data_IF_012624618429
#
_entry.id   IF_012624618429
#
_cell.length_a   1.000
_cell.length_b   1.000
_cell.length_c   1.000
_cell.angle_alpha   90.00
_cell.angle_beta   90.00
_cell.angle_gamma   90.00
#
_symmetry.space_group_name_H-M   'P 1'
#
loop_
_entity.id
_entity.type
_entity.pdbx_description
1 polymer ?
#
# COMPACT_ATOMS: atom_id res chain seq x y z
N UNK A 1 33.25 -2.69 4.73
CA UNK A 1 33.74 -2.38 6.44
C UNK A 1 32.93 -2.68 7.40
N UNK A 2 32.92 -3.11 8.24
CA UNK A 2 31.75 -2.96 9.22
C UNK A 2 31.45 -1.46 9.70
N UNK A 3 30.25 -0.73 10.10
CA UNK A 3 30.09 0.42 10.19
C UNK A 3 30.64 0.15 11.71
N UNK A 4 31.82 1.33 12.24
CA UNK A 4 32.02 1.40 13.59
C UNK A 4 30.64 1.87 14.62
N UNK A 5 30.17 1.68 15.50
CA UNK A 5 29.15 2.11 16.44
C UNK A 5 29.49 3.36 16.88
N UNK A 6 28.30 4.32 16.93
CA UNK A 6 28.81 5.56 17.47
C UNK A 6 28.47 5.36 19.16
N UNK A 7 28.02 4.82 19.94
CA UNK A 7 28.38 4.29 21.17
C UNK A 7 27.40 2.80 20.98
N UNK A 8 28.47 2.19 22.35
CA UNK A 8 27.98 0.90 22.51
C UNK A 8 27.85 0.55 24.09
N UNK A 9 27.11 0.47 25.17
CA UNK A 9 26.75 -0.06 25.82
C UNK A 9 25.87 -1.75 27.02
N UNK A 10 26.00 -1.76 27.73
CA UNK A 10 25.16 -3.10 27.90
C UNK A 10 23.57 -2.98 27.88
N UNK A 11 22.70 -3.40 27.68
CA UNK A 11 21.15 -3.70 28.17
C UNK A 11 21.23 -3.39 29.26
N UNK A 12 20.57 -3.00 30.04
CA UNK A 12 20.41 -2.92 31.40
C UNK A 12 19.07 -3.88 32.06
N UNK A 13 18.47 -4.63 31.25
CA UNK A 13 17.59 -5.40 31.00
C UNK A 13 18.18 -6.72 31.01
N UNK A 14 19.40 -7.50 30.44
CA UNK A 14 19.67 -8.30 30.07
C UNK A 14 21.63 -8.61 29.99
N UNK A 15 22.12 -7.66 29.90
CA UNK A 15 23.54 -7.40 29.49
C UNK A 15 24.53 -7.67 28.86
N UNK A 16 23.58 -7.79 27.59
CA UNK A 16 23.65 -8.07 26.22
C UNK A 16 24.31 -7.09 25.41
N UNK A 17 25.26 -6.84 24.66
CA UNK A 17 25.76 -5.52 24.18
C UNK A 17 24.43 -4.79 23.30
N UNK A 18 24.47 -3.57 23.39
CA UNK A 18 23.56 -2.96 22.68
C UNK A 18 24.06 -1.69 21.87
N UNK A 19 24.50 -1.72 20.66
CA UNK A 19 25.06 -0.58 19.29
C UNK A 19 24.04 0.23 18.81
N UNK A 20 24.31 1.72 19.15
CA UNK A 20 24.07 2.53 18.08
C UNK A 20 24.80 3.42 16.71
N UNK A 21 24.52 3.17 15.45
CA UNK A 21 25.31 3.62 14.87
C UNK A 21 24.43 5.37 14.31
N UNK A 22 23.70 5.78 14.46
CA UNK A 22 23.33 7.03 14.63
C UNK A 22 23.37 7.78 15.66
N UNK A 23 24.12 9.19 14.94
CA UNK A 23 24.18 10.05 16.68
C UNK A 23 22.84 10.47 16.96
N UNK A 24 21.65 10.40 16.13
CA UNK A 24 20.28 10.96 16.51
C UNK A 24 19.35 9.65 17.49
N UNK A 25 20.31 8.39 17.39
CA UNK A 25 19.77 7.63 17.79
C UNK A 25 19.15 7.84 19.80
N UNK A 26 17.30 7.63 19.63
CA UNK A 26 16.76 8.31 20.83
C UNK A 26 16.11 6.37 21.16
N UNK A 27 15.61 5.78 20.44
CA UNK A 27 14.91 4.85 21.35
C UNK A 27 16.04 3.37 20.52
N UNK A 28 16.19 2.51 21.47
CA UNK A 28 17.10 1.14 21.06
C UNK A 28 16.38 -0.19 21.45
N UNK A 29 15.93 -0.78 20.67
CA UNK A 29 15.82 -1.81 20.71
C UNK A 29 16.74 -3.03 21.32
N UNK A 30 16.70 -3.72 22.21
CA UNK A 30 17.90 -4.97 22.70
C UNK A 30 17.55 -5.67 21.27
N UNK A 31 18.71 -6.71 20.61
CA UNK A 31 18.38 -7.88 19.70
C UNK A 31 18.11 -8.78 20.27
N UNK A 32 18.75 -8.67 21.55
CA UNK A 32 18.56 -10.61 22.67
C UNK A 32 17.09 -10.28 23.70
N UNK A 33 16.94 -9.12 24.43
CA UNK A 33 15.66 -9.76 25.23
C UNK A 33 14.60 -8.39 24.56
N UNK A 34 14.74 -7.76 23.86
CA UNK A 34 13.29 -6.73 22.86
C UNK A 34 13.02 -5.72 23.81
N UNK A 35 13.80 -5.78 25.21
CA UNK A 35 13.53 -4.34 25.72
C UNK A 35 13.79 -3.50 24.84
N UNK A 36 13.20 -2.50 25.41
CA UNK A 36 13.22 -1.39 24.56
C UNK A 36 13.85 -0.20 25.66
N UNK A 37 15.12 0.60 25.30
CA UNK A 37 16.02 1.70 25.73
C UNK A 37 15.98 2.60 25.44
N UNK A 38 15.61 3.79 26.11
CA UNK A 38 15.79 5.34 25.92
C UNK A 38 17.44 5.64 26.09
N UNK A 39 17.88 6.27 25.59
CA UNK A 39 19.32 6.54 24.99
C UNK A 39 19.03 7.92 25.37
N UNK A 40 20.26 8.88 26.49
CA UNK A 40 20.32 9.93 27.05
C UNK A 40 21.70 10.41 27.33
N UNK A 41 21.78 11.91 26.94
CA UNK A 41 23.05 11.76 27.07
C UNK A 41 23.44 12.61 28.54
N UNK A 42 24.24 11.97 28.61
CA UNK A 42 24.64 12.58 30.35
C UNK A 42 24.77 14.10 30.81
N UNK A 43 24.02 14.63 31.79
CA UNK A 43 24.17 15.75 32.05
C UNK A 43 25.65 16.05 32.80
N UNK A 44 26.94 16.85 32.33
CA UNK A 44 27.60 16.51 33.03
C UNK A 44 29.02 15.66 33.15
N UNK A 45 28.66 14.55 32.33
CA UNK A 45 29.18 13.66 32.10
C UNK A 45 29.57 13.09 30.27
N UNK A 46 30.68 13.50 29.90
CA UNK A 46 30.94 13.23 28.62
C UNK A 46 30.67 11.49 28.60
N UNK A 47 29.20 11.04 28.10
CA UNK A 47 28.60 9.73 27.81
C UNK A 47 27.37 9.75 27.18
N UNK A 48 26.75 8.26 26.48
CA UNK A 48 25.39 8.16 26.52
C UNK A 48 25.27 6.73 27.44
N UNK A 49 24.31 7.08 27.71
CA UNK A 49 23.24 6.20 28.81
C UNK A 49 22.51 5.51 28.25
N UNK A 50 21.94 4.21 28.22
CA UNK A 50 20.24 3.77 28.37
C UNK A 50 19.89 3.91 29.54
N UNK A 51 18.54 4.11 29.19
CA UNK A 51 17.24 3.31 30.38
C UNK A 51 16.41 2.70 30.37
N UNK A 52 15.95 1.12 30.54
CA UNK A 52 15.00 1.16 30.13
C UNK A 52 13.40 1.40 30.35
N UNK A 53 12.92 1.58 29.37
CA UNK A 53 11.42 1.93 28.42
C UNK A 53 10.49 1.52 30.16
N UNK A 54 10.72 0.25 30.66
CA UNK A 54 9.32 -0.47 30.94
C UNK A 54 9.04 -1.41 29.99
N UNK A 55 8.92 -1.04 28.57
CA UNK A 55 8.33 -2.19 27.36
C UNK A 55 8.97 -3.21 27.16
N UNK A 56 8.78 -4.28 26.63
CA UNK A 56 9.38 -4.80 25.41
C UNK A 56 8.74 -4.73 23.86
N UNK A 57 10.09 -4.53 22.68
CA UNK A 57 8.97 -4.56 21.59
C UNK A 57 8.59 -6.04 21.70
N UNK A 58 7.03 -5.65 20.46
CA UNK A 58 6.39 -7.32 20.14
C UNK A 58 6.37 -7.09 18.92
N UNK A 59 7.08 -6.69 18.21
CA UNK A 59 7.28 -6.57 16.77
C UNK A 59 6.96 -8.10 16.24
N UNK A 60 5.80 -8.21 15.02
CA UNK A 60 5.98 -9.91 14.71
C UNK A 60 6.65 -9.28 13.16
N UNK A 61 7.23 -10.35 13.07
CA UNK A 61 7.98 -10.49 12.34
C UNK A 61 6.93 -10.93 10.96
N UNK A 62 7.06 -10.02 9.79
CA UNK A 62 6.81 -10.14 8.41
C UNK A 62 7.32 -10.64 7.72
N UNK A 63 6.73 -10.69 6.44
CA UNK A 63 7.79 -11.24 5.01
C UNK A 63 8.07 -9.97 4.17
N UNK A 64 8.56 -9.15 5.18
CA UNK A 64 9.62 -8.33 4.20
C UNK A 64 10.47 -9.10 3.81
N UNK A 65 11.41 -8.71 2.37
CA UNK A 65 12.76 -9.11 2.36
C UNK A 65 13.78 -8.05 3.30
N UNK A 66 13.42 -7.39 3.67
CA UNK A 66 13.93 -6.41 4.55
C UNK A 66 14.76 -6.78 5.86
N UNK A 67 15.76 -6.30 6.12
CA UNK A 67 16.02 -6.90 7.63
C UNK A 67 17.07 -5.41 8.33
N UNK A 68 16.95 -5.42 9.57
CA UNK A 68 18.34 -4.54 10.28
C UNK A 68 20.09 -5.15 9.45
N UNK A 69 20.21 -4.00 9.06
CA UNK A 69 21.91 -4.30 8.72
C UNK A 69 21.62 -4.39 7.23
N UNK A 70 20.73 -4.64 6.35
CA UNK A 70 20.59 -4.66 4.98
C UNK A 70 21.44 -3.46 4.28
N UNK A 71 22.08 -3.45 2.98
CA UNK A 71 22.74 -2.29 2.77
C UNK A 71 22.10 -2.15 1.36
N UNK A 72 22.54 -1.34 0.79
CA UNK A 72 22.19 -0.52 -0.17
C UNK A 72 22.87 0.70 -1.22
N UNK A 73 22.30 1.14 -1.89
CA UNK A 73 22.53 2.60 -2.37
C UNK A 73 21.63 3.56 -3.37
N UNK A 74 21.51 4.09 -2.72
CA UNK A 74 20.45 5.84 -3.45
C UNK A 74 21.26 6.61 -3.41
N UNK A 75 20.67 7.86 -4.67
CA UNK A 75 21.64 8.54 -4.85
C UNK A 75 23.35 8.27 -5.20
N UNK A 76 24.01 7.28 -5.46
CA UNK A 76 25.25 7.12 -5.15
C UNK A 76 25.77 7.31 -3.85
N UNK A 77 24.86 6.99 -2.83
CA UNK A 77 25.13 7.25 -1.17
C UNK A 77 24.78 6.07 -1.03
N UNK A 78 25.61 5.16 -0.11
CA UNK A 78 25.64 3.62 0.45
C UNK A 78 24.90 4.29 1.96
N UNK A 79 24.41 3.15 2.05
CA UNK A 79 23.20 3.11 2.99
C UNK A 79 23.11 1.87 4.08
N UNK A 80 22.87 1.81 5.34
CA UNK A 80 22.38 0.67 5.87
C UNK A 80 21.11 0.92 6.69
N UNK A 81 20.40 -0.24 6.55
CA UNK A 81 18.85 -0.06 7.81
C UNK A 81 19.59 -0.30 8.91
N UNK A 82 19.11 0.90 10.05
CA UNK A 82 19.68 0.36 11.55
C UNK A 82 18.28 0.72 12.12
N UNK A 83 16.83 0.88 11.81
CA UNK A 83 16.09 0.76 12.95
C UNK A 83 14.65 0.23 11.55
N UNK A 84 13.54 -0.28 12.54
CA UNK A 84 12.31 -0.40 11.65
C UNK A 84 11.20 0.06 12.59
N UNK A 85 10.35 0.49 12.41
CA UNK A 85 8.99 1.07 13.21
C UNK A 85 7.69 0.36 12.47
N UNK A 86 6.53 -0.22 12.58
CA UNK A 86 5.36 -0.50 11.76
C UNK A 86 4.52 0.42 12.64
N UNK A 87 4.07 1.27 11.42
CA UNK A 87 3.27 2.27 11.37
C UNK A 87 2.25 1.79 11.57
N UNK A 88 0.78 2.00 12.23
CA UNK A 88 -0.70 1.82 11.64
C UNK A 88 -1.35 2.70 11.56
N UNK A 89 -2.58 2.38 10.99
CA UNK A 89 -3.50 3.00 10.62
C UNK A 89 -4.85 2.57 10.81
N UNK A 90 -5.86 3.39 10.24
CA UNK A 90 -7.47 2.37 10.45
C UNK A 90 -7.84 1.24 10.31
N UNK A 91 -7.08 0.88 8.71
CA UNK A 91 -7.62 -0.49 7.74
C UNK A 91 -6.16 -0.89 7.59
N UNK A 92 -4.60 -0.55 7.92
CA UNK A 92 -3.82 -1.53 8.15
C UNK A 92 -2.54 -1.35 8.65
N UNK A 93 -1.33 -1.24 8.18
CA UNK A 93 0.13 -0.87 9.04
C UNK A 93 0.85 -0.98 7.47
N UNK A 94 2.04 -0.33 7.74
CA UNK A 94 3.15 -0.46 6.86
C UNK A 94 4.51 -0.22 7.61
N UNK A 95 5.28 -0.62 7.16
CA UNK A 95 7.08 -0.39 7.67
C UNK A 95 7.87 0.54 7.38
N UNK A 96 8.24 1.52 8.38
CA UNK A 96 9.02 2.43 8.31
C UNK A 96 10.60 1.86 8.78
N UNK A 97 11.79 1.59 7.77
CA UNK A 97 13.03 1.65 7.51
C UNK A 97 13.73 2.53 8.22
N UNK A 98 14.74 2.79 9.42
CA UNK A 98 14.86 3.97 9.42
C UNK A 98 16.81 3.50 9.01
N UNK A 99 17.17 4.35 7.97
CA UNK A 99 18.38 4.56 7.23
C UNK A 99 18.92 5.69 7.63
N UNK A 100 20.37 4.95 7.22
CA UNK A 100 21.56 5.51 7.95
C UNK A 100 22.62 5.41 6.49
N UNK A 101 23.02 6.60 6.07
CA UNK A 101 23.81 7.12 4.91
C UNK A 101 25.19 6.59 5.62
N UNK A 102 26.31 6.82 4.55
CA UNK A 102 27.73 6.62 4.91
C UNK A 102 28.05 8.06 5.65
N UNK A 103 27.08 9.17 4.80
CA UNK A 103 28.02 10.72 5.45
C UNK A 103 27.40 11.22 6.51
N UNK A 104 26.68 9.59 7.03
CA UNK A 104 25.99 10.21 9.32
C UNK A 104 24.48 11.03 8.41
N UNK A 105 24.29 11.20 7.33
CA UNK A 105 22.85 11.73 7.22
C UNK A 105 22.04 10.45 7.58
N UNK A 106 20.40 10.16 7.52
CA UNK A 106 19.51 10.08 8.25
C UNK A 106 18.26 9.75 6.98
N UNK A 107 17.21 8.96 6.71
CA UNK A 107 16.39 8.80 5.91
C UNK A 107 15.50 7.78 6.82
N UNK A 108 13.98 7.60 5.29
CA UNK A 108 13.34 6.67 5.78
C UNK A 108 13.29 5.38 4.36
N UNK A 109 13.05 4.61 4.63
CA UNK A 109 12.56 3.84 3.31
C UNK A 109 10.87 2.83 3.75
N UNK A 110 10.37 4.10 3.32
CA UNK A 110 8.77 3.23 3.58
C UNK A 110 8.68 2.23 2.60
N UNK A 111 7.63 0.97 2.77
CA UNK A 111 7.50 -0.12 2.72
C UNK A 111 5.78 -0.52 2.88
N UNK A 112 5.14 -0.19 1.80
CA UNK A 112 3.66 -0.18 1.86
C UNK A 112 3.62 -1.43 0.78
N UNK A 113 2.81 -2.77 0.67
CA UNK A 113 3.24 -3.23 0.04
C UNK A 113 4.16 -3.44 -0.79
N UNK A 114 3.98 -3.34 -2.02
CA UNK A 114 4.78 -3.59 -3.22
C UNK A 114 5.29 -2.33 -3.46
N UNK A 115 5.22 -1.36 -2.47
CA UNK A 115 5.45 0.27 -3.19
C UNK A 115 6.60 0.56 -2.24
N UNK A 116 7.91 1.09 -2.57
CA UNK A 116 8.84 1.45 -2.06
C UNK A 116 9.20 2.82 -2.20
N UNK A 117 9.65 3.72 -0.51
CA UNK A 117 9.69 4.92 -1.01
C UNK A 117 10.83 5.88 -0.24
N UNK A 118 11.75 5.92 -0.91
CA UNK A 118 13.33 6.69 -0.31
C UNK A 118 13.02 8.11 -0.15
N UNK A 119 13.09 8.70 1.54
CA UNK A 119 12.98 10.09 1.62
C UNK A 119 13.79 10.24 2.57
N UNK A 120 14.68 11.51 2.97
CA UNK A 120 15.49 12.27 3.79
C UNK A 120 14.68 13.35 4.21
N UNK A 121 14.94 13.92 5.54
CA UNK A 121 14.30 14.98 6.20
C UNK A 121 14.76 16.46 5.69
N UNK A 122 13.77 17.08 5.80
CA UNK A 122 14.40 18.04 5.14
C UNK A 122 15.26 18.92 6.18
N UNK A 123 16.22 19.73 5.82
CA UNK A 123 16.58 20.90 7.02
C UNK A 123 15.94 21.87 6.97
N UNK A 124 15.45 22.21 5.75
CA UNK A 124 14.31 23.68 5.77
C UNK A 124 13.08 23.19 6.42
N UNK A 125 13.17 23.18 8.08
CA UNK A 125 11.37 23.04 8.73
C UNK A 125 10.60 24.00 8.40
N UNK A 126 9.16 23.68 7.83
CA UNK A 126 8.25 24.27 7.88
C UNK A 126 7.41 25.09 9.15
N UNK A 127 7.21 25.91 9.12
CA UNK A 127 6.84 26.58 10.24
C UNK A 127 5.16 26.63 10.59
N UNK A 128 4.06 26.30 8.98
CA UNK A 128 2.80 25.99 8.90
C UNK A 128 2.78 25.06 7.59
N UNK A 129 1.84 24.33 7.35
CA UNK A 129 1.58 23.54 5.93
C UNK A 129 1.29 24.04 5.53
N UNK A 130 1.02 23.93 4.20
CA UNK A 130 0.18 24.69 2.59
C UNK A 130 -1.33 24.92 3.43
N UNK A 131 -1.75 24.08 3.98
CA UNK A 131 -3.11 24.62 4.53
C UNK A 131 -3.20 23.31 5.64
N UNK A 132 -4.66 23.43 6.54
CA UNK A 132 -4.41 22.95 8.11
C UNK A 132 -5.20 21.42 7.31
N UNK A 133 -4.42 20.50 8.23
CA UNK A 133 -4.64 19.23 7.56
C UNK A 133 -5.78 18.79 7.52
N UNK A 134 -7.11 19.27 8.51
CA UNK A 134 -8.25 18.76 7.89
C UNK A 134 -8.95 19.43 6.51
N UNK A 135 -8.53 20.21 6.43
CA UNK A 135 -8.43 20.95 4.85
C UNK A 135 -7.95 20.14 3.67
N UNK A 136 -6.87 19.73 3.65
CA UNK A 136 -6.28 18.68 2.50
C UNK A 136 -6.95 17.74 1.89
N UNK A 137 -7.19 17.52 0.91
CA UNK A 137 -7.66 16.52 0.25
C UNK A 137 -7.22 15.89 -0.68
N UNK A 138 -6.91 14.43 -0.96
CA UNK A 138 -6.29 13.56 -1.60
C UNK A 138 -6.50 13.88 -3.41
N UNK A 139 -5.82 14.30 -4.48
CA UNK A 139 -6.54 14.40 -5.58
C UNK A 139 -7.16 16.02 -6.26
N UNK A 140 -7.35 16.52 -4.93
CA UNK A 140 -7.85 17.78 -5.22
C UNK A 140 -6.63 19.55 -4.84
N UNK A 141 -6.05 19.04 -3.80
CA UNK A 141 -5.32 19.62 -2.93
C UNK A 141 -3.61 19.55 -3.47
N UNK A 142 -3.08 20.93 -3.94
CA UNK A 142 -2.12 20.91 -4.77
C UNK A 142 -0.85 22.13 -3.94
N UNK A 143 0.64 21.80 -3.60
CA UNK A 143 1.11 22.39 -2.90
C UNK A 143 2.37 22.61 -4.40
N UNK A 144 3.01 24.06 -4.14
CA UNK A 144 4.31 24.35 -5.07
C UNK A 144 5.77 23.81 -3.90
N UNK A 145 6.52 23.26 -4.31
CA UNK A 145 7.28 22.76 -3.97
C UNK A 145 8.89 22.42 -4.78
N UNK A 146 10.07 23.54 -4.48
CA UNK A 146 11.08 23.36 -5.16
C UNK A 146 10.20 23.71 -7.26
N UNK A 147 9.55 25.09 -7.26
CA UNK A 147 9.37 25.37 -8.22
C UNK A 147 8.09 24.43 -9.10
N UNK A 148 7.68 23.32 -8.51
CA UNK A 148 7.02 22.22 -9.02
C UNK A 148 5.68 21.99 -8.32
N UNK A 149 4.57 22.07 -9.15
CA UNK A 149 3.12 21.71 -8.50
C UNK A 149 3.78 19.93 -7.95
N UNK A 150 2.88 20.09 -6.84
CA UNK A 150 2.77 18.32 -5.99
C UNK A 150 1.10 18.30 -5.69
N UNK A 151 0.77 17.37 -6.08
CA UNK A 151 -1.03 16.95 -5.93
C UNK A 151 -0.51 16.09 -4.19
N UNK A 152 -1.74 15.79 -3.48
CA UNK A 152 -2.21 15.12 -1.87
C UNK A 152 -2.37 13.96 -2.70
N UNK A 153 -1.39 12.98 -2.63
CA UNK A 153 -1.64 11.93 -3.19
C UNK A 153 -2.53 10.66 -1.84
N UNK A 154 -2.47 10.92 -0.46
CA UNK A 154 -2.41 10.58 0.94
C UNK A 154 -3.00 11.15 2.06
N UNK A 155 -3.79 11.22 2.93
CA UNK A 155 -4.07 11.93 4.14
C UNK A 155 -4.59 11.18 5.11
N UNK A 156 -3.17 10.67 6.13
CA UNK A 156 -3.89 9.83 7.35
C UNK A 156 -3.56 10.52 8.67
N UNK A 157 -4.41 10.04 9.33
CA UNK A 157 -4.13 9.45 10.94
C UNK A 157 -3.50 8.42 11.01
N UNK A 158 -2.13 8.29 11.36
CA UNK A 158 -1.28 7.55 11.76
C UNK A 158 -1.44 6.87 13.59
N UNK A 159 -1.30 6.19 13.51
CA UNK A 159 -0.95 5.61 14.96
C UNK A 159 0.41 4.78 15.14
N UNK A 160 1.03 5.15 16.48
CA UNK A 160 2.26 4.55 16.96
C UNK A 160 2.02 3.41 17.85
N UNK A 161 2.03 2.36 17.64
CA UNK A 161 2.45 1.44 19.13
C UNK A 161 3.43 1.08 19.48
N UNK A 162 3.71 1.47 20.81
CA UNK A 162 4.71 1.51 21.45
C UNK A 162 5.87 0.38 21.89
N UNK A 163 5.02 -0.88 21.01
CA UNK A 163 6.00 -2.39 20.71
C UNK A 163 6.38 -2.67 19.86
N UNK A 164 5.99 -1.70 18.34
CA UNK A 164 6.15 -2.33 16.57
C UNK A 164 7.78 -1.91 16.26
N UNK A 165 8.43 -2.06 17.26
CA UNK A 165 10.22 -1.59 16.95
C UNK A 165 11.07 -2.29 16.93
N UNK A 166 11.98 -2.65 16.04
CA UNK A 166 13.28 -2.73 16.07
C UNK A 166 14.76 -2.08 15.44
N UNK A 167 15.60 -2.56 16.60
CA UNK A 167 16.96 -1.41 16.00
C UNK A 167 16.73 -0.06 16.78
N UNK A 168 17.14 1.14 16.34
CA UNK A 168 17.46 2.55 16.72
C UNK A 168 16.73 3.23 15.98
N UNK A 169 15.73 4.14 16.51
CA UNK A 169 14.81 5.29 15.81
C UNK A 169 15.40 6.67 16.65
N UNK A 170 15.14 7.44 16.05
CA UNK A 170 15.52 8.98 16.08
C UNK A 170 14.49 9.67 17.16
N UNK A 171 13.39 9.52 17.58
CA UNK A 171 12.48 9.64 18.52
C UNK A 171 12.14 8.91 19.43
N UNK A 172 11.59 9.42 20.44
CA UNK A 172 11.15 8.45 21.92
C UNK A 172 9.67 7.92 21.97
N UNK A 173 9.42 6.30 21.62
CA UNK A 173 8.63 5.66 21.61
C UNK A 173 7.58 5.85 22.86
N UNK A 174 8.45 5.60 24.13
CA UNK A 174 7.74 5.43 25.33
C UNK A 174 6.58 7.01 25.54
N UNK A 175 6.96 8.07 24.99
CA UNK A 175 6.62 9.01 25.12
C UNK A 175 5.46 9.14 23.93
N UNK A 176 4.23 9.09 25.08
CA UNK A 176 2.89 8.93 24.15
C UNK A 176 2.96 10.42 23.31
N UNK A 177 3.01 9.52 21.88
CA UNK A 177 2.43 10.16 20.41
C UNK A 177 1.49 9.28 19.85
N UNK A 178 0.56 9.02 20.37
CA UNK A 178 -0.80 7.67 20.12
C UNK A 178 -1.34 7.99 18.81
N UNK A 179 -1.17 9.30 18.56
CA UNK A 179 -1.27 9.16 16.96
C UNK A 179 -0.26 10.48 15.81
N UNK A 180 -0.29 10.31 15.47
CA UNK A 180 0.36 11.29 13.99
C UNK A 180 -0.77 11.67 12.93
N UNK A 181 -0.82 13.32 12.18
CA UNK A 181 -1.05 13.53 11.27
C UNK A 181 -0.54 13.80 9.73
N UNK A 182 -0.59 12.89 8.96
CA UNK A 182 0.35 12.76 7.78
C UNK A 182 -0.22 12.84 6.24
N UNK A 183 0.41 13.62 5.31
CA UNK A 183 -0.08 13.98 4.63
C UNK A 183 0.48 13.40 3.29
N UNK A 184 0.68 13.02 2.03
CA UNK A 184 1.60 12.38 0.82
C UNK A 184 1.41 13.37 -0.06
N UNK A 185 2.19 13.72 -0.56
CA UNK A 185 2.40 14.70 -1.63
C UNK A 185 2.61 13.96 -3.00
N UNK A 186 2.45 14.14 -4.47
CA UNK A 186 3.01 13.09 -5.53
C UNK A 186 3.49 13.98 -6.59
N UNK A 187 4.78 14.02 -7.31
CA UNK A 187 4.80 14.43 -8.76
C UNK A 187 5.91 13.22 -9.56
N UNK A 188 4.79 12.50 -10.13
CA UNK A 188 6.03 11.72 -11.16
C UNK A 188 6.10 10.38 -9.79
N UNK A 189 7.39 10.21 -10.18
CA UNK A 189 8.18 9.45 -8.81
C UNK A 189 8.56 9.99 -7.53
N UNK A 190 8.88 11.84 -7.64
CA UNK A 190 8.55 12.24 -6.74
C UNK A 190 7.83 12.18 -5.91
N UNK A 191 8.21 12.42 -4.23
CA UNK A 191 7.61 11.95 -3.11
C UNK A 191 7.90 12.92 -1.79
N UNK A 192 6.82 13.72 -1.64
CA UNK A 192 7.17 14.65 -0.39
C UNK A 192 6.14 14.00 0.84
N UNK A 193 6.25 13.96 1.89
CA UNK A 193 5.59 14.08 2.87
C UNK A 193 5.72 14.95 4.33
N UNK A 194 4.30 15.81 4.64
CA UNK A 194 4.10 16.37 5.43
C UNK A 194 3.66 15.74 7.05
N UNK A 195 4.55 15.74 7.86
CA UNK A 195 4.21 15.64 8.87
C UNK A 195 3.25 17.01 10.02
N UNK A 196 1.97 16.87 9.87
CA UNK A 196 1.25 17.78 10.86
C UNK A 196 1.26 18.15 12.32
N UNK A 197 2.25 16.72 12.98
CA UNK A 197 2.28 16.49 14.37
C UNK A 197 2.76 16.96 14.74
N UNK A 198 4.15 17.60 14.40
CA UNK A 198 5.49 18.36 14.97
C UNK A 198 5.60 19.58 14.45
N UNK A 199 6.17 20.26 15.42
CA UNK A 199 6.22 21.62 15.38
C UNK A 199 7.67 22.65 15.88
N UNK A 200 8.56 22.89 14.74
CA UNK A 200 7.92 23.03 13.63
C UNK A 200 7.61 21.89 12.77
N UNK A 201 7.04 22.05 11.93
CA UNK A 201 6.23 21.08 10.89
C UNK A 201 7.85 19.96 10.20
N UNK A 202 7.76 18.86 10.48
CA UNK A 202 8.50 18.14 9.82
C UNK A 202 8.18 17.93 8.29
N UNK A 203 9.31 17.62 7.22
CA UNK A 203 8.97 17.48 5.98
C UNK A 203 10.15 16.51 5.53
N UNK A 204 9.85 15.70 4.53
CA UNK A 204 10.50 14.20 4.51
C UNK A 204 10.32 14.45 2.61
N UNK A 205 11.37 14.64 1.78
CA UNK A 205 11.44 14.55 0.31
C UNK A 205 12.00 13.46 -0.56
N UNK A 206 11.96 12.67 -0.99
CA UNK A 206 12.77 11.71 -2.19
C UNK A 206 11.51 11.13 -3.20
N UNK A 207 11.85 10.05 -3.18
CA UNK A 207 11.01 9.39 -4.53
C UNK A 207 10.76 7.91 -4.42
N UNK A 208 9.97 7.15 -4.96
CA UNK A 208 9.66 6.11 -5.25
C UNK A 208 10.64 5.27 -5.81
N UNK A 209 11.35 4.07 -5.27
CA UNK A 209 12.14 3.30 -5.97
C UNK A 209 11.80 1.96 -5.98
N UNK A 210 12.71 1.26 -7.17
CA UNK A 210 12.58 -0.59 -6.72
C UNK A 210 13.41 -1.08 -5.75
N UNK A 211 13.50 -2.33 -4.97
CA UNK A 211 14.30 -3.08 -4.75
C UNK A 211 15.67 -3.51 -5.45
N UNK A 212 15.10 -3.46 -6.52
CA UNK A 212 16.62 -3.90 -7.76
C UNK A 212 17.65 -2.63 -8.10
N UNK A 213 16.52 -1.41 -7.96
CA UNK A 213 17.88 -0.07 -7.85
C UNK A 213 18.56 0.20 -6.99
N UNK A 214 17.94 -0.41 -5.53
CA UNK A 214 18.78 0.11 -4.99
C UNK A 214 20.02 -1.06 -4.54
N UNK A 215 20.21 -1.84 -5.22
CA UNK A 215 21.46 -2.87 -5.40
C UNK A 215 21.55 -3.47 -4.22
N UNK A 216 20.68 -4.06 -2.85
CA UNK A 216 20.12 -4.39 -1.61
C UNK A 216 21.29 -5.76 -1.41
N UNK A 217 22.23 -5.30 -0.61
CA UNK A 217 23.02 -6.25 0.58
C UNK A 217 22.60 -7.12 1.48
N UNK A 218 22.35 -8.10 2.45
CA UNK A 218 22.37 -8.53 3.65
C UNK A 218 20.24 -8.37 3.46
N UNK A 219 19.81 -8.65 2.59
CA UNK A 219 18.41 -9.39 2.58
C UNK A 219 18.16 -10.04 3.24
N UNK A 220 16.81 -10.70 3.87
CA UNK A 220 16.63 -11.96 4.11
C UNK A 220 16.68 -12.97 3.09
N UNK A 221 16.80 -14.51 3.18
CA UNK A 221 16.63 -15.27 2.26
C UNK A 221 15.28 -15.83 2.53
N UNK A 222 14.77 -16.41 1.43
CA UNK A 222 13.63 -17.06 1.56
C UNK A 222 13.11 -17.92 2.57
N UNK A 223 14.30 -18.84 3.06
CA UNK A 223 14.41 -20.00 4.29
C UNK A 223 14.29 -18.95 5.31
N UNK A 224 15.43 -17.58 5.35
CA UNK A 224 14.79 -17.17 6.76
C UNK A 224 13.42 -16.26 6.99
N UNK A 225 12.87 -16.05 6.30
CA UNK A 225 11.58 -15.99 6.14
C UNK A 225 10.62 -16.95 6.55
N UNK A 226 10.84 -17.93 6.02
CA UNK A 226 10.04 -19.21 6.24
C UNK A 226 10.14 -19.87 7.73
N UNK A 227 11.12 -19.70 8.15
CA UNK A 227 11.84 -19.74 10.00
C UNK A 227 11.40 -18.98 10.94
N UNK A 228 11.61 -17.19 10.34
CA UNK A 228 10.81 -16.59 11.46
C UNK A 228 9.33 -16.37 11.52
N UNK A 229 9.15 -16.22 10.39
CA UNK A 229 7.27 -16.07 10.25
C UNK A 229 6.47 -17.40 10.14
N UNK A 230 7.44 -18.76 9.58
CA UNK A 230 6.50 -19.80 9.94
C UNK A 230 6.52 -20.54 8.62
N UNK A 231 6.23 -19.28 7.42
CA UNK A 231 6.15 -20.02 6.27
C UNK A 231 6.43 -18.17 4.79
N UNK A 232 6.55 -19.08 3.80
CA UNK A 232 6.77 -18.15 2.75
C UNK A 232 5.58 -17.23 2.54
N UNK A 233 6.20 -15.95 1.97
CA UNK A 233 4.91 -14.71 2.01
C UNK A 233 3.84 -15.22 0.71
N UNK A 234 2.92 -15.07 0.27
CA UNK A 234 1.45 -15.40 -0.40
C UNK A 234 1.27 -16.86 -0.49
N UNK A 235 1.52 -17.88 0.39
CA UNK A 235 1.31 -19.04 0.59
C UNK A 235 -0.26 -18.90 1.33
N UNK A 236 -1.01 -19.70 0.85
CA UNK A 236 -2.59 -19.34 1.02
C UNK A 236 -3.19 -20.61 1.85
N UNK A 237 -3.30 -19.30 3.29
CA UNK A 237 -4.14 -20.46 4.33
C UNK A 237 -5.32 -20.30 3.92
N UNK A 238 -6.05 -21.35 4.97
CA UNK A 238 -7.33 -21.82 4.82
C UNK A 238 -7.72 -22.12 6.44
N UNK A 239 -8.82 -21.52 6.75
CA UNK A 239 -9.33 -21.76 7.89
C UNK A 239 -11.01 -21.62 7.88
N UNK A 240 -12.21 -22.04 9.13
CA UNK A 240 -13.03 -21.72 9.36
C UNK A 240 -13.51 -20.40 9.21
N UNK A 241 -14.90 -19.87 8.83
CA UNK A 241 -15.02 -18.46 9.52
C UNK A 241 -15.79 -18.69 10.63
N UNK A 242 -15.22 -17.75 11.39
CA UNK A 242 -15.66 -17.77 13.12
C UNK A 242 -17.56 -17.43 13.42
N UNK A 243 -18.09 -16.87 11.82
CA UNK A 243 -19.29 -16.41 11.94
C UNK A 243 -20.16 -17.54 11.75
N UNK A 244 -19.87 -18.16 10.33
CA UNK A 244 -21.00 -18.99 9.71
C UNK A 244 -20.45 -20.57 9.09
N UNK A 245 -18.87 -20.32 9.68
CA UNK A 245 -18.49 -21.79 9.54
C UNK A 245 -17.72 -22.20 8.12
N UNK A 246 -18.09 -21.47 7.32
CA UNK A 246 -17.52 -21.89 6.34
C UNK A 246 -16.12 -21.84 5.56
N UNK A 247 -15.54 -22.37 4.70
CA UNK A 247 -13.92 -22.23 4.81
C UNK A 247 -13.90 -20.87 4.11
N UNK A 248 -12.70 -20.11 4.58
CA UNK A 248 -12.12 -18.84 4.22
C UNK A 248 -10.99 -19.48 3.34
N UNK A 249 -9.91 -18.00 2.31
CA UNK A 249 -8.71 -18.53 2.07
C UNK A 249 -8.27 -17.28 1.73
N UNK A 250 -6.83 -17.21 2.29
CA UNK A 250 -5.87 -15.84 2.05
C UNK A 250 -4.75 -16.03 1.81
N UNK A 251 -3.83 -15.16 1.20
CA UNK A 251 -2.34 -14.96 1.29
C UNK A 251 -2.02 -14.32 2.18
N UNK A 252 -1.05 -15.38 3.46
CA UNK A 252 -0.67 -15.19 4.06
C UNK A 252 0.33 -13.40 3.77
N UNK A 253 0.83 -12.98 5.18
CA UNK A 253 1.55 -11.46 5.29
C UNK A 253 1.29 -10.67 4.05
N UNK A 254 0.52 -10.28 3.52
CA UNK A 254 0.32 -10.11 1.74
C UNK A 254 -1.46 -9.36 1.58
N UNK A 255 -2.25 -9.73 2.84
CA UNK A 255 -3.47 -9.53 3.32
C UNK A 255 -3.97 -9.16 4.55
N UNK A 256 -4.52 -8.00 4.72
CA UNK A 256 -4.78 -7.68 6.51
C UNK A 256 -6.67 -7.91 6.81
N UNK A 257 -7.18 -8.07 6.12
CA UNK A 257 -8.42 -8.17 5.73
C UNK A 257 -9.54 -9.13 4.49
N UNK A 258 -10.43 -9.88 5.28
CA UNK A 258 -11.07 -10.44 4.47
C UNK A 258 -12.15 -10.42 4.83
N UNK A 259 -12.81 -10.85 3.72
CA UNK A 259 -14.43 -10.96 3.51
C UNK A 259 -15.42 -12.68 2.99
N UNK A 260 -15.82 -13.02 3.97
CA UNK A 260 -16.69 -14.52 3.82
C UNK A 260 -17.38 -14.26 2.86
N UNK A 261 -16.96 -15.43 1.79
CA UNK A 261 -17.98 -15.33 0.68
C UNK A 261 -19.21 -16.13 0.87
N UNK A 262 -19.60 -16.67 1.77
CA UNK A 262 -20.42 -17.26 2.19
C UNK A 262 -21.54 -16.27 3.14
N UNK A 263 -20.87 -15.17 4.04
CA UNK A 263 -22.05 -14.62 5.13
C UNK A 263 -21.64 -13.39 5.11
N UNK A 264 -20.62 -12.58 4.28
CA UNK A 264 -20.29 -11.40 3.75
C UNK A 264 -19.61 -10.68 5.27
N UNK A 265 -19.47 -11.25 6.47
CA UNK A 265 -18.64 -11.03 7.77
C UNK A 265 -17.21 -10.51 6.77
N UNK A 266 -16.74 -9.61 7.83
CA UNK A 266 -15.52 -9.15 8.00
C UNK A 266 -14.59 -9.92 9.09
N UNK A 267 -13.72 -10.08 8.44
CA UNK A 267 -12.49 -10.87 9.41
C UNK A 267 -11.17 -10.03 9.02
N UNK A 268 -10.42 -9.82 10.67
CA UNK A 268 -8.97 -10.03 10.15
C UNK A 268 -8.54 -10.80 10.10
N UNK A 269 -7.16 -10.83 9.47
CA UNK A 269 -5.95 -11.57 8.90
C UNK A 269 -4.53 -11.23 9.08
N UNK A 270 -4.03 -10.42 9.72
CA UNK A 270 -3.02 -9.17 10.10
C UNK A 270 -2.56 -11.23 11.01
N UNK A 271 -3.05 -12.20 11.88
CA UNK A 271 -2.49 -12.71 13.04
C UNK A 271 -2.42 -13.46 11.68
N UNK A 272 -2.08 -15.29 12.20
CA UNK A 272 -2.12 -15.99 11.67
C UNK A 272 -3.57 -17.30 11.49
N UNK A 273 -4.11 -16.57 12.48
CA UNK A 273 -5.70 -16.88 12.82
C UNK A 273 -6.75 -15.89 11.84
N UNK A 274 -7.98 -16.10 11.78
CA UNK A 274 -8.68 -15.23 11.41
C UNK A 274 -9.70 -15.19 12.52
N UNK A 275 -9.83 -14.13 12.43
CA UNK A 275 -10.59 -12.93 14.07
C UNK A 275 -11.92 -11.98 13.34
N UNK A 276 -12.96 -12.77 13.94
CA UNK A 276 -14.24 -11.54 13.51
C UNK A 276 -14.11 -10.37 13.86
N UNK A 277 -13.93 -9.24 12.83
CA UNK A 277 -14.44 -7.84 13.04
C UNK A 277 -15.88 -7.27 12.86
N UNK A 278 -16.94 -8.20 12.54
CA UNK A 278 -17.95 -7.92 11.83
C UNK A 278 -18.76 -8.37 11.46
N UNK A 279 -19.60 -8.78 11.97
CA UNK A 279 -20.56 -10.11 11.37
C UNK A 279 -22.04 -9.65 10.24
N UNK A 280 -21.71 -10.07 9.45
CA UNK A 280 -22.89 -9.53 8.91
C UNK A 280 -24.40 -10.73 8.91
N UNK A 281 -25.15 -9.63 9.48
CA UNK A 281 -26.36 -10.09 9.76
C UNK A 281 -27.46 -10.59 8.62
N UNK A 282 -27.40 -10.65 6.80
CA UNK A 282 -27.38 -11.10 5.79
C UNK A 282 -26.79 -12.16 5.57
N UNK A 283 -27.05 -12.98 5.72
CA UNK A 283 -26.32 -14.06 4.23
C UNK A 283 -27.25 -13.73 2.93
N UNK A 284 -25.97 -13.31 2.51
CA UNK A 284 -26.44 -13.31 1.04
C UNK A 284 -25.59 -14.37 0.51
N UNK A 285 -26.11 -15.23 -0.72
CA UNK A 285 -25.39 -15.93 -1.67
C UNK A 285 -24.96 -14.99 -2.91
N UNK A 286 -23.32 -14.73 -2.56
CA UNK A 286 -22.83 -13.80 -3.29
C UNK A 286 -22.02 -14.94 -4.32
N UNK A 287 -22.19 -15.82 -4.48
CA UNK A 287 -21.45 -16.60 -5.28
C UNK A 287 -21.94 -16.72 -6.24
N UNK A 288 -22.93 -16.23 -6.82
CA UNK A 288 -23.80 -16.48 -8.26
C UNK A 288 -23.55 -14.78 -8.68
N UNK A 289 -23.06 -13.97 -8.13
CA UNK A 289 -22.51 -12.11 -8.74
C UNK A 289 -21.38 -11.84 -9.24
N UNK A 290 -20.28 -12.96 -9.26
CA UNK A 290 -18.82 -12.92 -9.78
C UNK A 290 -18.54 -13.45 -10.80
N UNK A 291 -18.41 -13.56 -12.01
CA UNK A 291 -18.03 -14.79 -13.03
C UNK A 291 -17.25 -14.98 -12.94
N UNK A 292 -15.94 -14.71 -12.60
CA UNK A 292 -14.74 -15.45 -11.87
C UNK A 292 -14.91 -16.08 -10.28
N UNK A 293 -14.62 -17.37 -9.79
CA UNK A 293 -14.19 -17.38 -8.40
C UNK A 293 -13.00 -17.16 -8.12
N UNK A 294 -13.41 -17.06 -6.85
CA UNK A 294 -12.29 -16.38 -5.59
C UNK A 294 -11.37 -17.66 -5.62
N UNK A 295 -9.95 -17.73 -5.41
CA UNK A 295 -9.44 -18.93 -5.99
C UNK A 295 -8.67 -19.57 -7.06
N UNK A 296 -9.11 -18.94 -7.98
CA UNK A 296 -9.23 -19.66 -9.27
C UNK A 296 -7.31 -19.11 -10.09
N UNK A 297 -7.19 -19.76 -10.51
CA UNK A 297 -5.30 -20.09 -10.90
C UNK A 297 -5.96 -19.03 -12.65
N UNK A 298 -5.02 -18.04 -13.20
CA UNK A 298 -4.94 -17.89 -14.53
C UNK A 298 -4.02 -17.21 -14.88
N UNK A 299 -3.13 -17.56 -16.01
CA UNK A 299 -2.40 -16.91 -16.73
C UNK A 299 -2.82 -15.87 -17.96
N UNK A 300 -2.46 -14.75 -17.24
CA UNK A 300 -2.44 -13.38 -18.05
C UNK A 300 -0.79 -12.56 -18.66
N UNK A 301 -0.45 -12.42 -20.08
CA UNK A 301 0.77 -12.03 -20.31
C UNK A 301 1.87 -12.81 -19.91
N UNK A 302 1.71 -14.08 -19.41
CA UNK A 302 3.19 -14.95 -19.05
C UNK A 302 3.10 -14.85 -17.70
N UNK A 303 2.00 -13.77 -17.03
CA UNK A 303 1.94 -14.36 -15.15
C UNK A 303 1.13 -14.69 -14.81
N UNK A 304 1.39 -15.86 -13.96
CA UNK A 304 0.42 -16.25 -13.22
C UNK A 304 -0.06 -15.71 -12.11
N UNK A 305 -2.01 -15.35 -12.25
CA UNK A 305 -2.09 -15.28 -11.15
C UNK A 305 -3.13 -16.12 -10.10
N UNK A 306 -3.61 -15.70 -8.77
CA UNK A 306 -4.08 -16.22 -8.27
C UNK A 306 -5.38 -15.12 -7.56
N UNK A 307 -6.59 -15.30 -8.24
CA UNK A 307 -7.82 -13.94 -7.70
C UNK A 307 -8.10 -14.34 -6.30
N UNK A 308 -7.64 -13.45 -5.70
CA UNK A 308 -7.66 -13.78 -4.19
C UNK A 308 -8.67 -12.77 -3.40
N UNK A 309 -9.44 -11.97 -3.89
CA UNK A 309 -10.63 -11.23 -3.75
C UNK A 309 -11.42 -10.28 -4.83
N UNK A 310 -12.60 -9.84 -4.80
CA UNK A 310 -13.68 -9.55 -6.12
C UNK A 310 -14.27 -8.12 -5.55
N UNK A 311 -14.64 -7.40 -5.91
CA UNK A 311 -15.42 -5.86 -5.54
C UNK A 311 -16.24 -5.64 -6.95
N UNK A 312 -17.55 -5.90 -6.52
CA UNK A 312 -18.44 -5.28 -7.61
C UNK A 312 -18.96 -3.77 -7.36
N UNK A 313 -19.27 -3.02 -7.87
CA UNK A 313 -19.24 -1.76 -7.73
C UNK A 313 -21.11 -1.12 -8.36
N UNK A 314 -21.10 -0.27 -8.72
CA UNK A 314 -22.44 -0.07 -8.99
C UNK A 314 -22.41 1.37 -8.93
N UNK A 315 -22.72 1.98 -10.89
CA UNK A 315 -22.18 3.45 -10.83
C UNK A 315 -23.64 4.22 -10.00
N UNK A 316 -23.10 5.25 -9.45
CA UNK A 316 -24.30 5.81 -8.87
C UNK A 316 -24.09 7.35 -9.76
N UNK A 317 -25.02 7.29 -10.91
CA UNK A 317 -25.04 8.46 -12.01
C UNK A 317 -26.31 9.59 -11.12
N UNK A 318 -26.25 10.48 -10.93
CA UNK A 318 -26.22 11.79 -11.34
C UNK A 318 -28.31 11.90 -12.27
N UNK A 319 -28.05 11.56 -13.11
CA UNK A 319 -29.02 12.04 -14.48
C UNK A 319 -29.54 10.64 -14.47
N UNK A 320 -29.48 9.75 -14.28
CA UNK A 320 -30.29 8.34 -14.92
C UNK A 320 -30.56 6.88 -13.65
N UNK A 321 -31.63 6.94 -13.02
CA UNK A 321 -32.13 6.24 -11.87
C UNK A 321 -32.63 5.06 -12.04
N UNK A 322 -32.90 4.77 -13.38
CA UNK A 322 -33.27 3.53 -14.53
C UNK A 322 -32.24 2.52 -14.85
N UNK A 323 -31.37 3.31 -14.84
CA UNK A 323 -30.15 1.68 -15.34
C UNK A 323 -28.69 2.13 -14.64
N UNK A 324 -28.53 1.28 -13.59
CA UNK A 324 -27.36 0.73 -12.77
C UNK A 324 -26.10 0.25 -13.71
N UNK A 325 -25.45 0.87 -14.17
CA UNK A 325 -24.15 0.08 -14.99
C UNK A 325 -23.61 -0.49 -13.57
N UNK A 326 -23.16 -1.87 -14.15
CA UNK A 326 -22.11 -2.93 -12.96
C UNK A 326 -21.23 -3.14 -13.31
N UNK A 327 -20.06 -3.12 -12.77
CA UNK A 327 -18.64 -3.54 -13.18
C UNK A 327 -18.46 -4.53 -12.09
N UNK A 328 -17.37 -5.17 -11.94
CA UNK A 328 -16.26 -6.16 -11.08
C UNK A 328 -14.67 -6.03 -11.16
N UNK A 329 -14.41 -5.84 -10.29
CA UNK A 329 -12.95 -5.50 -10.11
C UNK A 329 -12.03 -6.79 -9.52
N UNK A 330 -11.73 -7.99 -9.87
CA UNK A 330 -10.95 -9.47 -9.20
C UNK A 330 -9.45 -8.98 -9.06
N UNK A 331 -9.02 -8.77 -7.67
CA UNK A 331 -8.22 -8.57 -6.90
C UNK A 331 -6.90 -9.86 -6.99
N UNK A 332 -5.98 -10.14 -8.55
CA UNK A 332 -5.32 -10.45 -8.60
C UNK A 332 -4.01 -10.60 -7.95
N UNK A 333 -3.26 -11.71 -7.38
CA UNK A 333 -2.01 -11.82 -6.87
C UNK A 333 -1.06 -12.57 -7.57
N UNK A 334 0.36 -12.31 -7.42
CA UNK A 334 1.72 -13.35 -8.06
C UNK A 334 2.52 -12.76 -7.03
N UNK A 335 3.22 -13.81 -6.35
CA UNK A 335 4.13 -14.08 -5.34
C UNK A 335 5.48 -13.33 -5.80
N UNK A 336 5.60 -13.03 -6.93
CA UNK A 336 6.87 -12.47 -7.34
C UNK A 336 6.63 -10.56 -8.09
N UNK A 337 5.17 -10.56 -8.58
CA UNK A 337 4.98 -9.56 -9.07
C UNK A 337 4.22 -8.58 -8.48
N UNK A 338 3.95 -9.13 -7.54
CA UNK A 338 2.72 -8.80 -6.36
C UNK A 338 1.12 -8.43 -6.88
N UNK A 339 0.46 -7.49 -7.13
CA UNK A 339 -0.93 -7.44 -7.18
C UNK A 339 -1.79 -6.75 -8.74
N UNK A 340 -2.20 -7.10 -9.50
CA UNK A 340 -2.61 -6.20 -10.09
C UNK A 340 -4.42 -6.58 -10.14
N UNK A 341 -5.39 -5.69 -10.70
CA UNK A 341 -6.37 -5.54 -11.16
C UNK A 341 -7.09 -6.33 -12.58
N UNK A 342 -8.02 -7.15 -12.04
CA UNK A 342 -8.78 -7.60 -13.79
C UNK A 342 -10.36 -7.09 -13.83
N UNK A 343 -10.88 -5.59 -14.83
CA UNK A 343 -11.72 -5.49 -14.22
C UNK A 343 -12.87 -5.99 -15.60
N UNK A 344 -14.08 -6.33 -15.12
CA UNK A 344 -14.94 -6.65 -15.97
C UNK A 344 -16.38 -5.89 -16.19
N UNK A 345 -16.44 -5.25 -17.24
CA UNK A 345 -17.56 -4.54 -17.85
C UNK A 345 -18.26 -4.63 -18.67
N UNK A 346 -19.71 -5.50 -18.31
CA UNK A 346 -20.13 -6.42 -19.21
C UNK A 346 -19.58 -7.13 -20.30
N UNK A 347 -19.43 -6.89 -21.10
CA UNK A 347 -18.64 -8.50 -21.81
C UNK A 347 -16.92 -7.88 -21.85
N UNK A 348 -16.17 -6.49 -21.16
CA UNK A 348 -14.99 -6.68 -21.74
C UNK A 348 -14.45 -6.47 -20.52
N UNK A 349 -13.55 -7.25 -21.10
CA UNK A 349 -12.23 -7.41 -19.70
C UNK A 349 -10.93 -6.35 -20.05
N UNK A 350 -10.49 -5.82 -18.71
CA UNK A 350 -9.07 -5.11 -18.59
C UNK A 350 -8.35 -5.47 -17.28
N UNK A 351 -6.98 -5.44 -17.84
CA UNK A 351 -5.94 -6.35 -16.89
C UNK A 351 -5.47 -4.58 -16.72
N UNK A 352 -5.52 -4.00 -15.50
CA UNK A 352 -5.09 -2.96 -14.72
C UNK A 352 -4.05 -3.22 -13.75
N UNK A 353 -2.66 -1.82 -13.84
CA UNK A 353 -1.73 -2.20 -12.76
C UNK A 353 -1.57 -0.74 -12.01
N UNK A 354 -1.53 -0.50 -10.54
CA UNK A 354 -0.81 0.99 -10.65
C UNK A 354 0.11 1.49 -10.78
N UNK A 355 -0.13 2.56 -10.71
CA UNK A 355 1.08 3.22 -11.24
C UNK A 355 2.23 3.97 -10.61
N UNK A 356 3.32 3.30 -10.17
CA UNK A 356 4.16 3.71 -9.64
C UNK A 356 4.87 5.44 -9.88
N UNK A 357 4.88 5.50 -11.26
CA UNK A 357 5.39 6.70 -12.12
C UNK A 357 4.11 7.56 -12.02
N UNK A 358 3.50 8.83 -11.61
CA UNK A 358 2.40 9.25 -11.81
C UNK A 358 2.35 9.96 -13.10
N UNK A 359 1.48 10.61 -13.89
CA UNK A 359 1.54 11.37 -15.07
C UNK A 359 1.85 12.63 -14.57
N UNK A 360 2.27 13.46 -15.87
CA UNK A 360 2.10 15.07 -15.34
C UNK A 360 1.11 15.03 -15.80
N UNK A 361 0.75 16.48 -15.50
CA UNK A 361 -0.52 16.78 -14.95
C UNK A 361 -0.20 18.32 -15.96
N UNK A 362 -1.44 18.91 -17.18
CA UNK A 362 -1.42 20.20 -17.42
C UNK A 362 -2.13 20.89 -16.34
N UNK A 363 -2.43 22.34 -16.53
CA UNK A 363 -2.70 23.44 -16.17
C UNK A 363 -4.54 22.84 -15.44
N UNK A 364 -5.21 22.21 -16.26
CA UNK A 364 -6.56 21.42 -15.95
C UNK A 364 -6.23 20.67 -14.85
N UNK A 365 -5.23 19.87 -14.50
CA UNK A 365 -5.23 18.75 -13.38
C UNK A 365 -5.30 17.50 -14.52
N UNK A 366 -5.21 17.88 -15.43
CA UNK A 366 -5.74 16.17 -16.15
C UNK A 366 -4.14 15.66 -16.83
N UNK A 367 -3.84 14.73 -17.04
CA UNK A 367 -2.74 13.99 -17.63
C UNK A 367 -2.23 14.24 -18.38
N UNK A 368 -0.94 15.03 -18.70
CA UNK A 368 -0.85 16.31 -20.11
C UNK A 368 -0.88 14.96 -21.21
N UNK A 369 -1.54 15.81 -22.25
CA UNK A 369 -1.21 14.82 -23.39
C UNK A 369 -2.27 13.93 -23.90
N UNK A 370 -3.48 13.40 -22.83
CA UNK A 370 -4.54 12.76 -22.53
C UNK A 370 -5.57 13.63 -22.41
N UNK A 371 -6.61 13.00 -22.70
CA UNK A 371 -7.88 13.34 -23.05
C UNK A 371 -8.79 12.19 -21.80
N UNK A 372 -9.29 13.43 -21.22
CA UNK A 372 -10.68 12.75 -20.55
C UNK A 372 -11.56 12.07 -21.20
N UNK A 373 -12.03 10.80 -20.95
CA UNK A 373 -12.59 10.23 -21.86
C UNK A 373 -13.79 9.74 -21.08
N UNK A 374 -13.99 9.30 -19.89
CA UNK A 374 -15.19 9.44 -18.47
C UNK A 374 -14.75 10.04 -17.07
N UNK A 375 -16.27 10.08 -16.67
CA UNK A 375 -15.86 10.71 -15.17
C UNK A 375 -17.11 9.61 -14.34
N UNK A 376 -17.23 9.20 -13.57
CA UNK A 376 -18.21 8.44 -12.67
C UNK A 376 -17.57 8.11 -11.25
N UNK A 377 -18.76 7.58 -10.56
CA UNK A 377 -19.16 7.13 -9.37
C UNK A 377 -19.48 5.75 -9.32
N UNK A 378 -18.28 5.35 -8.16
CA UNK A 378 -18.62 3.96 -8.25
C UNK A 378 -18.97 3.34 -7.00
N UNK A 379 -20.23 2.84 -6.08
CA UNK A 379 -20.45 2.11 -4.84
C UNK A 379 -20.27 0.90 -4.69
N UNK A 380 -19.33 0.58 -3.93
CA UNK A 380 -19.25 -1.02 -3.50
C UNK A 380 -20.55 -1.21 -2.95
N UNK A 381 -21.08 -2.22 -4.01
CA UNK A 381 -22.07 -3.24 -3.65
C UNK A 381 -22.16 -4.33 -3.04
N UNK A 382 -21.19 -5.03 -3.33
CA UNK A 382 -20.46 -6.66 -2.76
C UNK A 382 -19.06 -6.39 -3.04
N UNK A 383 -18.61 -7.00 -1.99
CA UNK A 383 -16.89 -7.50 -1.91
C UNK A 383 -16.66 -8.71 -1.55
N UNK A 384 -16.53 -9.74 -1.37
CA UNK A 384 -16.02 -10.82 -0.92
C UNK A 384 -13.81 -11.16 -1.10
N UNK A 385 -13.36 -12.18 -0.34
CA UNK A 385 -12.24 -12.84 -0.38
C UNK A 385 -11.39 -11.38 0.28
N UNK A 386 -10.00 -11.64 -0.19
CA UNK A 386 -8.66 -11.23 1.01
C UNK A 386 -7.95 -9.92 0.03
N UNK A 387 -8.02 -8.60 0.76
CA UNK A 387 -7.66 -7.67 0.52
C UNK A 387 -6.65 -7.08 1.35
N UNK A 388 -5.53 -6.34 0.85
CA UNK A 388 -4.67 -5.55 1.88
C UNK A 388 -5.08 -4.40 2.07
N UNK A 389 -6.38 -4.13 1.50
CA UNK A 389 -6.70 -2.73 2.91
C UNK A 389 -7.91 -2.90 3.26
N UNK A 390 -9.19 -2.56 3.94
CA UNK A 390 -10.29 -2.70 4.22
C UNK A 390 -11.25 -1.90 3.04
N UNK A 391 -12.18 -3.00 2.95
CA UNK A 391 -13.10 -2.92 2.41
C UNK A 391 -14.09 -2.91 2.43
N UNK A 392 -15.53 -1.84 2.24
CA UNK A 392 -16.77 -2.16 2.99
C UNK A 392 -18.18 -1.57 1.72
N UNK A 393 -19.00 -2.39 2.51
CA UNK A 393 -20.51 -1.88 1.67
C UNK A 393 -20.48 -0.67 1.54
N UNK A 394 -21.05 -0.43 0.43
CA UNK A 394 -21.08 1.18 0.48
C UNK A 394 -20.02 2.20 0.26
N UNK A 395 -18.70 1.84 0.44
CA UNK A 395 -17.50 2.88 0.02
C UNK A 395 -18.20 3.07 -1.25
N UNK A 396 -17.19 4.67 -1.52
CA UNK A 396 -17.66 5.41 -2.47
C UNK A 396 -16.72 5.68 -3.23
N UNK A 397 -16.51 5.61 -4.81
CA UNK A 397 -14.93 5.98 -5.03
C UNK A 397 -15.36 6.81 -6.38
N UNK A 398 -14.05 7.22 -6.41
CA UNK A 398 -14.84 8.07 -7.55
C UNK A 398 -13.67 8.16 -8.70
N UNK A 399 -14.33 7.87 -10.15
CA UNK A 399 -13.47 7.78 -11.19
C UNK A 399 -13.27 8.34 -12.36
N UNK A 400 -11.63 8.59 -12.48
CA UNK A 400 -11.42 9.07 -14.31
C UNK A 400 -10.99 8.61 -15.01
N UNK A 401 -11.67 8.17 -16.01
CA UNK A 401 -10.57 7.86 -17.07
C UNK A 401 -10.07 8.70 -18.32
N UNK A 402 -9.10 8.32 -18.48
CA UNK A 402 -8.11 8.99 -20.05
C UNK A 402 -7.72 8.26 -20.84
N UNK A 403 -7.79 8.83 -22.29
CA UNK A 403 -7.11 8.42 -23.70
C UNK A 403 -5.75 7.89 -23.49
N UNK A 404 -5.26 6.59 -23.32
CA UNK A 404 -4.05 6.27 -22.68
C UNK A 404 -2.86 6.67 -24.16
N UNK A 405 -3.11 7.08 -25.34
CA UNK A 405 -3.01 6.82 -26.80
C UNK A 405 -1.41 7.53 -27.05
N UNK A 406 -1.20 8.50 -26.42
CA UNK A 406 0.48 9.10 -26.59
C UNK A 406 2.00 8.31 -25.77
N UNK A 407 1.20 8.16 -24.15
CA UNK A 407 2.24 7.65 -23.56
C UNK A 407 2.37 6.29 -23.31
N UNK A 408 1.22 5.70 -23.13
CA UNK A 408 0.75 4.21 -22.95
C UNK A 408 0.61 3.18 -23.69
N UNK A 409 0.32 3.93 -24.83
CA UNK A 409 0.49 2.65 -26.25
C UNK A 409 -1.79 2.51 -26.42
N UNK A 410 -1.61 2.35 -27.58
CA UNK A 410 -3.16 2.34 -28.29
C UNK A 410 -4.32 1.28 -27.27
N UNK A 411 -5.15 2.10 -27.29
CA UNK A 411 -6.31 1.17 -26.00
C UNK A 411 -5.87 1.34 -24.90
N UNK A 412 -4.75 1.38 -24.17
CA UNK A 412 -4.75 1.86 -22.85
C UNK A 412 -5.40 2.86 -22.25
N UNK A 413 -5.79 2.61 -21.43
CA UNK A 413 -7.07 3.66 -20.26
C UNK A 413 -5.80 3.96 -19.41
N UNK A 414 -5.76 5.16 -18.98
CA UNK A 414 -5.11 5.72 -17.49
C UNK A 414 -6.54 6.08 -16.61
N UNK A 415 -6.49 5.43 -15.44
CA UNK A 415 -7.88 5.82 -14.45
C UNK A 415 -6.74 6.34 -13.12
N UNK A 416 -7.69 7.37 -12.87
CA UNK A 416 -7.73 7.78 -10.94
C UNK A 416 -8.87 7.31 -10.60
N UNK A 417 -8.62 6.68 -9.67
CA UNK A 417 -9.59 6.06 -8.25
C UNK A 417 -9.05 6.73 -7.12
N UNK A 418 -10.06 7.73 -6.81
CA UNK A 418 -9.85 8.48 -5.90
C UNK A 418 -10.68 8.41 -4.50
N UNK A 419 -10.64 7.91 -3.29
CA UNK A 419 -11.41 7.47 -2.15
C UNK A 419 -11.49 9.17 -1.59
N UNK A 420 -11.80 9.10 -0.18
CA UNK A 420 -11.85 10.60 0.65
C UNK A 420 -10.46 11.05 1.33
N UNK A 421 -9.96 9.57 1.66
CA UNK A 421 -8.33 10.07 1.88
C UNK A 421 -7.06 9.78 1.23
N UNK A 422 -7.65 8.96 0.03
CA UNK A 422 -6.34 9.06 -1.25
C UNK A 422 -6.56 8.50 -2.40
N UNK A 423 -5.66 8.80 -3.42
CA UNK A 423 -6.31 8.58 -4.96
C UNK A 423 -4.94 8.24 -5.03
N UNK A 424 -5.16 6.94 -6.27
CA UNK A 424 -4.80 6.25 -6.48
C UNK A 424 -4.68 6.35 -8.71
N UNK A 425 -3.65 6.56 -9.34
CA UNK A 425 -3.62 6.14 -10.53
C UNK A 425 -3.15 4.37 -10.82
N UNK A 426 -3.97 4.27 -12.03
CA UNK A 426 -3.63 2.92 -12.77
C UNK A 426 -3.55 3.10 -14.24
N UNK A 427 -3.02 2.27 -14.87
CA UNK A 427 -3.16 2.03 -16.42
C UNK A 427 -4.09 0.43 -16.29
N UNK A 428 -4.50 0.47 -17.48
CA UNK A 428 -5.66 -0.44 -18.17
C UNK A 428 -5.21 -1.10 -19.34
N UNK A 429 -5.36 -2.57 -19.63
CA UNK A 429 -4.94 -2.48 -21.18
C UNK A 429 -6.23 -3.75 -21.57
N UNK A 430 -6.90 -4.01 -22.48
CA UNK A 430 -7.77 -4.68 -22.83
C UNK A 430 -7.34 -6.00 -23.08
N UNK A 431 -7.88 -7.25 -22.18
CA UNK A 431 -7.65 -8.61 -22.56
C UNK A 431 -9.01 -9.20 -23.16
N UNK A 432 -7.99 -9.80 -24.33
CA UNK A 432 -9.30 -10.02 -25.51
C UNK A 432 -9.89 -11.39 -24.30
N UNK A 433 -11.03 -11.81 -25.14
CA UNK A 433 -12.08 -13.07 -24.99
C UNK A 433 -11.06 -14.37 -25.18
N UNK A 434 -10.33 -14.51 -25.77
CA UNK A 434 -9.62 -15.54 -25.78
C UNK A 434 -8.51 -15.78 -25.22
N UNK A 435 -7.77 -14.86 -24.73
CA UNK A 435 -6.92 -14.59 -23.49
C UNK A 435 -7.83 -14.90 -22.34
N UNK A 436 -8.96 -14.48 -21.97
CA UNK A 436 -9.64 -14.81 -20.97
C UNK A 436 -10.55 -16.38 -20.83
N UNK A 437 -10.53 -16.86 -21.73
CA UNK A 437 -10.89 -17.87 -22.16
C UNK A 437 -9.62 -19.14 -21.54
N UNK A 438 -8.86 -19.12 -22.09
CA UNK A 438 -7.15 -19.46 -22.49
C UNK A 438 -7.01 -19.53 -20.62
N UNK A 439 -7.40 -18.26 -20.27
CA UNK A 439 -6.48 -18.00 -18.86
C UNK A 439 -7.52 -18.50 -17.71
N UNK A 440 -9.17 -18.44 -17.39
CA UNK A 440 -9.55 -18.78 -16.61
C UNK A 440 -10.61 -19.76 -17.28
N UNK A 441 -10.82 -20.49 -18.31
CA UNK A 441 -11.92 -21.60 -18.59
C UNK A 441 -13.22 -20.87 -18.87
N UNK A 442 -13.26 -19.44 -19.18
CA UNK A 442 -14.43 -18.99 -19.63
C UNK A 442 -15.02 -19.50 -20.68
N UNK A 443 -16.52 -20.31 -20.19
CA UNK A 443 -17.15 -20.78 -21.59
C UNK A 443 -17.86 -19.23 -21.80
N UNK A 444 -18.18 -19.10 -23.21
CA UNK A 444 -19.80 -18.40 -23.95
C UNK A 444 -20.32 -18.96 -24.71
N UNK A 445 -21.26 -18.83 -24.52
CA UNK A 445 -22.28 -19.23 -25.72
C UNK A 445 -22.20 -18.48 -27.33
N UNK A 446 -22.00 -19.11 -28.37
CA UNK A 446 -21.23 -18.98 -29.35
C UNK A 446 -22.55 -18.03 -30.22
N UNK A 447 -23.95 -18.16 -29.49
CA UNK A 447 -25.10 -17.16 -30.14
C UNK A 447 -24.95 -15.64 -29.82
N UNK A 448 -24.63 -15.80 -28.69
CA UNK A 448 -24.39 -14.64 -27.62
C UNK A 448 -22.70 -13.90 -28.41
N UNK A 449 -21.92 -14.66 -28.80
CA UNK A 449 -20.48 -13.61 -29.64
C UNK A 449 -21.44 -13.41 -30.73
N UNK A 450 -22.39 -13.82 -31.26
CA UNK A 450 -22.71 -13.39 -32.62
C UNK A 450 -23.21 -12.10 -32.47
N UNK A 451 -24.32 -12.14 -31.87
CA UNK A 451 -25.19 -10.79 -31.58
C UNK A 451 -24.15 -9.73 -31.09
N UNK A 452 -23.19 -9.95 -30.48
CA UNK A 452 -22.05 -8.88 -29.92
C UNK A 452 -21.72 -8.45 -31.01
N UNK A 453 -21.02 -9.52 -32.08
CA UNK A 453 -20.46 -8.93 -33.30
C UNK A 453 -21.63 -8.24 -34.01
N UNK A 454 -22.62 -8.51 -34.45
CA UNK A 454 -23.83 -7.63 -35.15
C UNK A 454 -24.56 -6.96 -34.80
N UNK A 455 -24.25 -6.17 -33.38
CA UNK A 455 -24.36 -5.46 -33.11
C UNK A 455 -23.33 -4.23 -32.62
N UNK A 456 -22.44 -4.26 -33.45
CA UNK A 456 -21.05 -3.21 -34.00
C UNK A 456 -21.08 -2.42 -32.78
N UNK A 457 -19.67 -2.33 -32.82
CA UNK A 457 -18.89 -1.63 -31.73
C UNK A 457 -19.36 0.08 -31.87
N UNK A 458 -20.43 0.97 -31.92
CA UNK A 458 -20.99 1.49 -32.31
C UNK A 458 -21.22 2.53 -31.02
N UNK A 459 -20.37 2.65 -30.20
CA UNK A 459 -19.98 3.68 -29.18
C UNK A 459 -18.49 4.65 -30.15
N UNK A 460 -18.72 4.83 -30.94
CA UNK A 460 -17.92 5.92 -31.68
C UNK A 460 -17.79 7.28 -30.47
N UNK A 461 -16.36 7.39 -29.90
CA UNK A 461 -16.51 8.54 -29.66
C UNK A 461 -17.05 9.67 -30.47
N UNK A 462 -18.10 10.00 -30.35
CA UNK A 462 -19.40 11.09 -30.71
C UNK A 462 -20.10 11.82 -30.11
N UNK A 463 -19.43 13.03 -29.87
CA UNK A 463 -20.28 14.41 -29.71
C UNK A 463 -21.65 14.24 -28.85
N UNK A 464 -22.20 14.23 -28.24
CA UNK A 464 -23.17 14.79 -27.58
C UNK A 464 -22.66 16.77 -27.49
N UNK A 465 -23.11 17.49 -28.68
CA UNK A 465 -23.62 18.15 -29.24
C UNK A 465 -25.12 18.65 -28.11
N UNK A 466 -25.27 19.73 -27.08
CA UNK A 466 -25.89 20.56 -26.65
C UNK A 466 -26.09 20.16 -25.22
#
# INVERSE_FOLDING_TARGET
>A
MEKTPFFKTDCPSCGAPVEAYSATAVTLVCGHCHSMLVARIGKGRSGYFVANSGRDSALLEDFSPLQIGTRGVFDDRKFTLIGRLQVHYDVGAWNEWYVLFDDGQTGWLSEVGDLYVMTCLLAQKRRRGPKNFKSVKAGSSSLIFNGQTFIASDVRTIHYRNTDAQGELPFNLSENQAAGEVCDWRRGNLFLTLDYSTFPMDSYFGRIVSLDSLKLENKRSDDEIHESAGRLKGEILSENCPHCGSPVHWPRGVTSFLLCQSCGSSLNTTKDTVALMEANAQRKEQENLFTLSIGTKGRLNDTEYLIIGAVRFVEISSYNQNQSEYWTEYLLYNTQQGFAWLIESGKRWRLSETLQTWPDFDSSGNPAGEMLIDHYRGQVEVAAGAFYWKVKQGDLLHYKEYSGKKSYGRNVILCSEQSKDEIVWSKSSPVSYRQMRKAFGLSFDTKEMLSYWLKGDNRNVGSRDN
#
